data_IF_637069211726
#
_entry.id   IF_637069211726
#
_cell.length_a   1.000
_cell.length_b   1.000
_cell.length_c   1.000
_cell.angle_alpha   90.00
_cell.angle_beta   90.00
_cell.angle_gamma   90.00
#
_symmetry.space_group_name_H-M   'P 1'
#
loop_
_entity.id
_entity.type
_entity.pdbx_description
1 polymer ?
#
# COMPACT_ATOMS: atom_id res chain seq x y z
N UNK A 1 14.26 -4.51 -52.31
CA UNK A 1 12.94 -4.07 -53.11
C UNK A 1 11.98 -5.01 -51.85
N UNK A 2 11.89 -4.35 -50.92
CA UNK A 2 10.13 -4.61 -49.72
C UNK A 2 9.98 -5.89 -49.95
N UNK A 3 9.49 -6.81 -48.87
CA UNK A 3 8.49 -6.56 -48.07
C UNK A 3 9.49 -7.03 -46.61
N UNK A 4 9.16 -6.46 -45.84
CA UNK A 4 8.44 -5.74 -44.37
C UNK A 4 7.16 -7.01 -44.43
N UNK A 5 7.00 -7.74 -43.65
CA UNK A 5 5.83 -8.04 -42.28
C UNK A 5 6.26 -8.15 -40.96
N UNK A 6 6.36 -7.32 -40.25
CA UNK A 6 6.33 -7.37 -39.16
C UNK A 6 4.87 -7.94 -38.53
N UNK A 7 5.23 -9.21 -38.33
CA UNK A 7 3.77 -10.00 -37.52
C UNK A 7 4.09 -9.73 -36.55
N UNK A 8 3.69 -8.54 -36.00
CA UNK A 8 3.27 -8.36 -34.41
C UNK A 8 2.21 -9.02 -34.00
N UNK A 9 2.86 -10.22 -33.69
CA UNK A 9 1.90 -11.43 -32.56
C UNK A 9 1.74 -10.34 -31.44
N UNK A 10 0.76 -9.83 -31.33
CA UNK A 10 -0.42 -9.75 -30.33
C UNK A 10 -0.24 -10.66 -29.36
N UNK A 11 0.42 -11.31 -28.81
CA UNK A 11 0.16 -12.07 -28.23
C UNK A 11 -0.47 -11.57 -26.95
N UNK A 12 -2.11 -12.16 -27.15
CA UNK A 12 -3.26 -12.24 -25.87
C UNK A 12 -3.08 -13.24 -24.82
N UNK A 13 -2.00 -12.51 -23.74
CA UNK A 13 -1.80 -13.08 -22.28
C UNK A 13 -2.89 -12.65 -22.22
N UNK A 14 -3.60 -14.00 -21.73
CA UNK A 14 -4.42 -13.90 -20.80
C UNK A 14 -3.92 -13.94 -19.25
N UNK A 15 -3.76 -12.64 -18.59
CA UNK A 15 -3.16 -12.35 -17.05
C UNK A 15 -4.23 -13.96 -16.38
N UNK A 16 -3.55 -15.02 -15.80
CA UNK A 16 -4.39 -15.23 -14.94
C UNK A 16 -3.90 -14.12 -13.31
N UNK A 17 -5.16 -13.29 -13.16
CA UNK A 17 -5.27 -12.30 -11.86
C UNK A 17 -5.17 -13.18 -10.94
N UNK A 18 -3.66 -13.27 -10.40
CA UNK A 18 -2.55 -13.06 -8.86
C UNK A 18 -2.67 -11.21 -8.84
N UNK A 19 -3.40 -11.16 -7.69
CA UNK A 19 -3.56 -9.99 -7.80
C UNK A 19 -2.59 -9.15 -7.78
N UNK A 20 -2.16 -8.27 -8.79
CA UNK A 20 -1.66 -7.78 -8.93
C UNK A 20 -1.39 -6.06 -8.35
N UNK A 21 -0.54 -5.58 -7.97
CA UNK A 21 -0.38 -4.00 -7.19
C UNK A 21 -0.85 -3.15 -8.73
N UNK A 22 -1.98 -2.66 -8.48
CA UNK A 22 -2.44 -1.80 -10.19
C UNK A 22 -2.51 0.00 -9.28
N UNK A 23 -2.71 0.99 -10.08
CA UNK A 23 -2.90 2.29 -9.49
C UNK A 23 -3.74 2.48 -10.68
N UNK A 24 -5.03 2.72 -10.46
CA UNK A 24 -6.05 2.89 -11.82
C UNK A 24 -6.40 4.67 -11.42
N UNK A 25 -6.29 5.67 -12.61
CA UNK A 25 -5.98 6.57 -12.48
C UNK A 25 -7.79 6.91 -13.31
N UNK A 26 -8.98 7.64 -12.15
CA UNK A 26 -10.17 7.75 -13.18
C UNK A 26 -10.48 9.14 -13.68
N UNK A 27 -10.50 9.64 -14.80
CA UNK A 27 -10.69 11.08 -14.95
C UNK A 27 -12.65 11.28 -14.67
N UNK A 28 -12.20 12.72 -13.61
CA UNK A 28 -13.44 12.49 -12.55
C UNK A 28 -14.67 13.33 -13.49
N UNK A 29 -14.53 13.80 -14.93
CA UNK A 29 -15.38 13.99 -15.91
C UNK A 29 -15.85 13.16 -16.65
N UNK A 30 -15.02 11.93 -17.22
CA UNK A 30 -15.35 10.84 -17.72
C UNK A 30 -15.00 11.04 -19.08
N UNK A 31 -14.13 12.13 -19.95
CA UNK A 31 -13.94 12.56 -21.17
C UNK A 31 -12.46 11.88 -20.94
N UNK A 32 -11.47 11.15 -20.72
CA UNK A 32 -10.68 10.42 -20.88
C UNK A 32 -10.97 9.03 -20.68
N UNK A 33 -9.84 8.31 -21.25
CA UNK A 33 -10.74 6.55 -20.66
C UNK A 33 -9.50 6.70 -19.30
N UNK A 34 -9.89 5.43 -18.49
CA UNK A 34 -9.32 4.98 -16.95
C UNK A 34 -7.90 4.50 -17.70
N UNK A 35 -7.11 5.45 -16.73
CA UNK A 35 -5.52 4.73 -16.69
C UNK A 35 -5.13 3.87 -16.01
N UNK A 36 -4.68 2.46 -16.23
CA UNK A 36 -4.09 1.36 -15.33
C UNK A 36 -2.51 0.98 -15.30
N UNK A 37 -2.05 1.67 -14.50
CA UNK A 37 -0.52 1.09 -13.92
C UNK A 37 -0.24 0.71 -12.97
N UNK A 38 0.32 -0.94 -14.05
CA UNK A 38 0.85 -2.07 -13.09
C UNK A 38 2.14 -2.21 -12.11
N UNK A 39 2.17 -2.58 -11.30
CA UNK A 39 3.54 -2.48 -10.48
C UNK A 39 4.44 -3.89 -10.22
N UNK A 40 5.47 -3.74 -10.45
CA UNK A 40 6.22 -5.30 -10.60
C UNK A 40 6.33 -5.46 -9.01
N UNK A 41 6.00 -6.60 -8.63
CA UNK A 41 6.73 -7.29 -7.51
C UNK A 41 7.39 -8.00 -7.49
N UNK A 42 7.51 -8.53 -5.93
CA UNK A 42 9.02 -9.31 -5.52
C UNK A 42 8.02 -10.72 -6.36
N UNK A 43 8.88 -11.81 -7.07
CA UNK A 43 8.53 -13.16 -7.10
C UNK A 43 8.55 -14.04 -6.16
N UNK A 44 7.58 -14.56 -5.72
CA UNK A 44 7.75 -15.64 -4.19
C UNK A 44 7.65 -16.77 -5.28
N UNK A 45 8.12 -16.77 -6.48
CA UNK A 45 8.90 -18.02 -7.20
C UNK A 45 10.13 -18.82 -6.61
N UNK A 46 9.68 -20.10 -6.46
CA UNK A 46 11.02 -20.92 -5.72
C UNK A 46 12.11 -21.51 -6.66
N UNK A 47 12.22 -21.25 -7.78
CA UNK A 47 12.76 -21.56 -9.15
C UNK A 47 12.24 -20.90 -10.55
N UNK A 48 13.20 -20.89 -11.07
CA UNK A 48 12.63 -20.08 -12.47
C UNK A 48 11.38 -20.33 -13.16
N UNK A 49 11.34 -22.14 -12.96
CA UNK A 49 9.53 -22.58 -13.45
C UNK A 49 8.61 -21.67 -12.61
N UNK A 50 8.52 -21.69 -11.23
CA UNK A 50 7.60 -21.21 -10.32
C UNK A 50 7.47 -19.81 -10.10
N UNK A 51 8.68 -19.13 -10.51
CA UNK A 51 8.74 -17.54 -10.84
C UNK A 51 7.79 -17.00 -12.03
N UNK A 52 8.07 -17.71 -13.01
CA UNK A 52 7.90 -17.62 -14.46
C UNK A 52 6.00 -17.93 -14.90
N UNK A 53 5.90 -19.12 -13.93
CA UNK A 53 4.48 -19.14 -13.61
C UNK A 53 3.92 -18.10 -12.49
N UNK A 54 4.18 -17.22 -12.09
CA UNK A 54 3.63 -16.83 -10.57
C UNK A 54 3.73 -15.05 -11.42
N UNK A 55 4.95 -15.20 -12.14
CA UNK A 55 4.19 -14.03 -13.35
C UNK A 55 3.30 -14.09 -14.25
N UNK A 56 2.30 -14.83 -14.63
CA UNK A 56 1.66 -14.99 -15.43
C UNK A 56 2.22 -15.14 -17.04
N UNK A 57 3.28 -15.53 -17.17
CA UNK A 57 4.20 -15.62 -18.36
C UNK A 57 4.66 -17.49 -18.49
N UNK A 58 3.25 -17.50 -19.84
CA UNK A 58 3.59 -19.12 -20.58
C UNK A 58 5.14 -18.73 -21.22
N UNK A 59 5.54 -19.99 -20.98
CA UNK A 59 7.00 -20.35 -21.63
C UNK A 59 7.30 -20.96 -22.40
N UNK A 60 7.14 -20.85 -23.98
CA UNK A 60 7.56 -22.00 -24.45
C UNK A 60 9.40 -22.14 -25.17
N UNK A 61 10.03 -23.22 -24.24
CA UNK A 61 10.97 -23.03 -24.70
C UNK A 61 11.57 -24.74 -24.43
N UNK A 62 12.81 -24.83 -25.54
CA UNK A 62 13.21 -26.20 -25.72
C UNK A 62 14.17 -26.46 -24.35
N UNK A 63 14.26 -25.43 -23.58
CA UNK A 63 15.43 -25.50 -22.57
C UNK A 63 15.11 -26.64 -21.14
N UNK A 64 15.68 -27.17 -21.10
CA UNK A 64 16.09 -28.12 -19.74
C UNK A 64 16.10 -27.47 -18.32
N UNK A 65 14.55 -26.82 -17.76
CA UNK A 65 14.56 -25.84 -16.63
C UNK A 65 15.17 -26.99 -15.84
N UNK A 66 16.01 -26.83 -14.98
CA UNK A 66 16.28 -28.07 -13.98
C UNK A 66 15.06 -27.42 -12.76
N UNK A 67 14.22 -27.95 -12.58
CA UNK A 67 13.44 -27.94 -11.55
C UNK A 67 14.08 -29.08 -10.20
N UNK A 68 14.45 -27.74 -9.43
CA UNK A 68 15.00 -27.88 -7.65
C UNK A 68 13.75 -28.53 -7.41
N UNK A 69 13.57 -29.60 -7.96
CA UNK A 69 12.75 -30.30 -6.51
C UNK A 69 13.32 -30.33 -5.27
N UNK A 70 13.22 -29.08 -4.33
CA UNK A 70 13.07 -29.16 -2.83
C UNK A 70 12.04 -29.85 -2.40
N UNK A 71 11.29 -30.59 -3.08
CA UNK A 71 10.38 -31.50 -2.47
C UNK A 71 10.78 -32.91 -2.29
N UNK A 72 11.73 -33.52 -2.63
CA UNK A 72 12.11 -34.87 -2.39
C UNK A 72 12.67 -34.66 -0.69
N UNK A 73 12.97 -33.90 0.01
CA UNK A 73 13.03 -33.34 1.47
C UNK A 73 11.65 -33.40 2.72
N UNK A 74 10.48 -32.80 1.61
CA UNK A 74 9.25 -32.94 2.47
C UNK A 74 8.25 -33.86 2.34
N UNK A 75 8.14 -34.81 3.37
CA UNK A 75 6.46 -35.29 2.67
C UNK A 75 5.21 -34.53 2.46
N UNK A 76 4.87 -34.48 1.14
CA UNK A 76 4.00 -33.80 0.99
C UNK A 76 2.59 -34.43 0.90
N UNK A 77 2.78 -36.01 0.61
CA UNK A 77 1.97 -37.01 1.26
C UNK A 77 1.02 -36.58 3.09
N UNK A 78 1.97 -35.90 3.69
CA UNK A 78 1.90 -36.24 5.48
C UNK A 78 1.41 -34.57 5.62
N UNK A 79 0.93 -33.67 4.55
CA UNK A 79 0.75 -31.88 4.41
C UNK A 79 2.23 -31.26 5.03
N UNK A 80 3.04 -31.81 4.63
CA UNK A 80 4.39 -30.82 4.67
C UNK A 80 4.30 -29.94 3.45
N UNK A 81 5.04 -28.62 3.64
CA UNK A 81 5.48 -27.97 2.47
C UNK A 81 7.27 -27.18 2.33
N UNK A 82 7.65 -27.37 1.42
CA UNK A 82 9.05 -27.24 1.66
C UNK A 82 9.37 -25.77 1.49
N UNK A 83 10.32 -25.41 2.56
CA UNK A 83 10.47 -23.62 2.31
C UNK A 83 11.39 -23.01 1.86
N UNK A 84 11.40 -21.76 0.89
CA UNK A 84 12.76 -21.30 -0.11
C UNK A 84 13.90 -21.62 0.25
N UNK A 85 14.56 -21.46 1.81
CA UNK A 85 15.26 -22.33 2.50
C UNK A 85 15.19 -23.52 2.87
N UNK A 86 16.41 -24.35 2.86
CA UNK A 86 16.54 -26.02 3.94
C UNK A 86 15.44 -25.66 5.00
N UNK A 87 14.44 -26.71 4.46
CA UNK A 87 12.97 -26.53 6.14
C UNK A 87 11.97 -26.72 5.59
N UNK A 88 11.14 -27.64 5.71
CA UNK A 88 9.54 -28.08 6.02
C UNK A 88 8.57 -27.51 7.00
N UNK A 89 7.81 -27.59 6.80
CA UNK A 89 6.18 -26.98 7.52
C UNK A 89 5.57 -27.55 7.16
N UNK A 90 4.32 -27.43 7.81
CA UNK A 90 2.68 -27.76 7.77
C UNK A 90 2.13 -26.87 7.16
N UNK A 91 1.41 -27.83 6.23
CA UNK A 91 0.43 -26.70 5.23
C UNK A 91 -0.74 -26.20 5.70
N UNK A 92 -0.99 -26.49 7.35
CA UNK A 92 -1.95 -25.81 7.87
C UNK A 92 -1.14 -24.38 8.57
N UNK A 93 -0.14 -24.44 8.67
CA UNK A 93 0.78 -23.15 9.31
C UNK A 93 0.88 -22.16 7.79
N UNK A 94 0.47 -22.36 6.72
CA UNK A 94 0.80 -21.22 5.86
C UNK A 94 -0.51 -19.94 6.04
N UNK A 95 0.43 -18.98 6.30
CA UNK A 95 -1.07 -17.85 6.44
C UNK A 95 -0.95 -17.30 7.48
N UNK A 96 -0.37 -17.87 8.64
CA UNK A 96 -1.12 -18.11 10.45
C UNK A 96 -0.63 -17.02 10.87
N UNK A 97 0.76 -15.89 10.38
CA UNK A 97 0.56 -14.78 10.89
C UNK A 97 2.30 -14.95 11.59
N UNK A 98 2.73 -16.35 11.89
CA UNK A 98 3.70 -16.87 12.39
C UNK A 98 5.13 -17.24 11.63
N UNK A 99 6.24 -16.99 12.04
CA UNK A 99 7.69 -17.18 10.90
C UNK A 99 7.46 -19.26 11.27
N UNK A 100 7.38 -19.99 10.76
CA UNK A 100 7.46 -21.43 10.84
C UNK A 100 8.76 -22.22 10.15
N UNK A 101 8.70 -20.76 9.09
CA UNK A 101 10.35 -21.25 7.83
C UNK A 101 11.34 -20.24 8.31
N UNK A 102 12.43 -20.16 8.51
CA UNK A 102 13.77 -19.41 8.57
C UNK A 102 13.87 -17.89 7.87
N UNK A 103 13.14 -18.19 6.31
CA UNK A 103 13.21 -17.46 5.91
C UNK A 103 11.70 -16.47 5.73
N UNK A 104 10.78 -16.76 5.85
CA UNK A 104 9.17 -16.39 6.18
C UNK A 104 8.94 -17.03 4.57
N UNK A 105 8.83 -18.09 3.98
CA UNK A 105 8.28 -18.76 3.21
C UNK A 105 6.86 -18.41 3.11
N UNK A 106 6.95 -19.57 4.92
CA UNK A 106 5.47 -19.67 4.83
C UNK A 106 4.27 -19.23 5.16
N UNK A 107 4.74 -17.66 5.28
CA UNK A 107 3.89 -16.21 5.19
C UNK A 107 4.23 -15.87 3.71
N UNK A 108 4.60 -15.83 2.66
CA UNK A 108 4.35 -15.43 1.36
C UNK A 108 3.22 -15.98 0.56
N UNK A 109 2.88 -14.70 -0.45
CA UNK A 109 1.59 -15.43 -1.41
C UNK A 109 0.42 -15.51 -0.88
N UNK A 110 -0.02 -14.92 0.92
CA UNK A 110 -0.70 -15.12 1.57
C UNK A 110 -2.49 -14.46 0.55
N UNK A 111 -3.96 -15.09 0.56
CA UNK A 111 -4.71 -14.44 0.16
C UNK A 111 -4.65 -13.34 0.75
N UNK A 112 -4.69 -11.95 0.39
CA UNK A 112 -5.20 -11.02 1.30
C UNK A 112 -6.71 -10.76 1.89
N UNK A 113 -6.83 -11.14 2.81
CA UNK A 113 -8.28 -10.95 3.92
C UNK A 113 -8.94 -9.85 2.69
N UNK A 114 -9.79 -9.58 1.80
CA UNK A 114 -10.43 -8.43 1.64
C UNK A 114 -11.17 -7.96 2.71
N UNK A 115 -10.27 -7.09 3.42
CA UNK A 115 -10.49 -6.21 4.68
C UNK A 115 -11.51 -5.32 3.11
N UNK A 116 -12.92 -5.38 3.10
CA UNK A 116 -13.88 -4.65 2.84
C UNK A 116 -13.61 -3.22 3.13
N UNK A 117 -13.08 -3.22 3.63
CA UNK A 117 -12.90 -1.71 4.40
C UNK A 117 -11.39 -0.73 3.65
N UNK A 118 -11.07 -1.71 3.17
CA UNK A 118 -9.43 -1.17 2.71
C UNK A 118 -9.48 0.32 1.85
N UNK A 119 -10.29 -0.47 0.78
CA UNK A 119 -10.99 0.31 -0.30
C UNK A 119 -11.75 1.65 -0.13
N UNK A 120 -12.66 1.64 1.43
CA UNK A 120 -12.58 2.98 1.88
C UNK A 120 -11.71 3.77 2.59
N UNK A 121 -10.85 2.85 2.94
CA UNK A 121 -10.14 3.91 4.01
C UNK A 121 -9.38 4.75 2.83
N UNK A 122 -9.03 4.19 1.75
CA UNK A 122 -7.67 5.33 0.90
C UNK A 122 -8.70 5.81 0.35
N UNK A 123 -9.45 5.36 -0.06
CA UNK A 123 -10.65 6.83 -1.07
C UNK A 123 -11.29 7.66 -0.05
N UNK A 124 -11.19 7.88 1.00
CA UNK A 124 -12.02 8.42 1.79
C UNK A 124 -11.10 9.73 2.60
N UNK A 125 -11.57 11.20 1.55
CA UNK A 125 -10.55 12.56 2.29
C UNK A 125 -11.84 12.30 3.60
N UNK A 126 -11.09 12.19 4.85
CA UNK A 126 -11.37 12.84 5.99
C UNK A 126 -12.42 13.89 6.17
N UNK A 127 -13.39 13.40 6.81
CA UNK A 127 -15.15 14.32 7.26
C UNK A 127 -15.10 14.15 8.61
N UNK A 128 -14.83 13.41 9.18
CA UNK A 128 -15.03 13.46 10.86
C UNK A 128 -14.35 13.62 11.88
N UNK A 129 -14.44 14.68 12.69
CA UNK A 129 -13.50 14.95 13.65
C UNK A 129 -13.38 13.65 14.83
N UNK A 130 -14.05 12.59 14.79
CA UNK A 130 -14.26 11.52 15.40
C UNK A 130 -13.44 10.83 15.54
N UNK A 131 -12.37 10.60 14.40
CA UNK A 131 -11.22 9.67 14.05
C UNK A 131 -9.80 10.38 14.61
N UNK A 132 -10.13 11.14 15.51
CA UNK A 132 -8.77 12.11 16.08
C UNK A 132 -9.16 12.22 17.55
N UNK A 133 -8.59 11.36 18.63
CA UNK A 133 -8.68 11.83 19.51
C UNK A 133 -8.68 13.53 20.15
N UNK A 134 -9.60 14.64 19.82
CA UNK A 134 -9.27 15.68 19.98
C UNK A 134 -9.06 16.36 21.20
N UNK A 135 -10.03 15.32 22.34
CA UNK A 135 -10.08 15.71 23.53
C UNK A 135 -8.55 15.43 24.63
N UNK A 136 -7.62 14.31 23.57
CA UNK A 136 -6.96 13.77 24.02
C UNK A 136 -5.68 14.14 24.01
N UNK A 137 -4.87 13.30 22.39
CA UNK A 137 -3.37 13.70 22.30
C UNK A 137 -3.28 14.22 20.51
N UNK A 138 -4.78 14.05 19.84
CA UNK A 138 -4.89 14.16 18.32
C UNK A 138 -5.65 15.19 18.38
N UNK A 139 -5.03 16.41 19.00
CA UNK A 139 -5.76 18.19 18.54
C UNK A 139 -4.94 18.84 17.05
N UNK A 140 -6.00 19.85 16.68
CA UNK A 140 -5.71 20.10 15.60
C UNK A 140 -5.42 19.69 14.50
N UNK A 141 -6.07 18.62 14.15
CA UNK A 141 -6.30 18.47 12.55
C UNK A 141 -7.02 19.15 11.56
N UNK A 142 -6.61 20.15 10.84
CA UNK A 142 -7.58 20.89 9.93
C UNK A 142 -6.87 20.43 8.40
N UNK A 143 -8.00 20.64 7.35
CA UNK A 143 -8.04 20.31 6.03
C UNK A 143 -8.54 22.17 5.90
N UNK A 144 -8.09 23.20 4.94
CA UNK A 144 -8.32 24.30 4.69
C UNK A 144 -8.08 24.97 2.99
N UNK A 145 -9.01 25.14 2.29
CA UNK A 145 -8.70 26.01 1.21
C UNK A 145 -8.31 26.98 1.15
N UNK A 146 -6.86 27.81 0.90
CA UNK A 146 -6.79 29.23 0.96
C UNK A 146 -7.49 29.64 -0.40
N UNK A 147 -8.75 30.84 0.33
CA UNK A 147 -9.32 32.13 0.19
C UNK A 147 -8.70 32.73 -1.12
N UNK A 148 -9.65 33.30 -1.84
CA UNK A 148 -9.07 34.26 -2.96
C UNK A 148 -7.97 34.95 -2.90
N UNK A 149 -7.65 35.86 -1.57
CA UNK A 149 -7.25 36.34 -0.66
C UNK A 149 -5.49 35.99 -0.81
N UNK A 150 -5.40 34.10 -1.14
CA UNK A 150 -4.13 33.67 -0.23
C UNK A 150 -4.05 33.12 0.86
N UNK A 151 -4.56 33.90 1.68
CA UNK A 151 -4.26 33.74 3.44
C UNK A 151 -5.64 33.40 4.11
N UNK A 152 -5.59 32.20 5.57
CA UNK A 152 -7.04 32.33 5.83
C UNK A 152 -6.96 31.71 7.13
N UNK A 153 -7.51 32.19 8.19
CA UNK A 153 -7.15 32.28 9.54
C UNK A 153 -8.14 31.24 9.94
N UNK A 154 -8.09 30.59 10.65
CA UNK A 154 -8.87 29.60 11.65
C UNK A 154 -8.58 29.58 13.16
N UNK A 155 -10.12 30.11 13.71
CA UNK A 155 -9.66 29.70 15.42
C UNK A 155 -10.12 28.36 15.89
N UNK A 156 -9.57 27.81 16.80
CA UNK A 156 -9.41 26.81 17.76
C UNK A 156 -9.43 27.02 19.05
N UNK A 157 -10.24 26.01 20.04
CA UNK A 157 -10.16 26.40 21.13
C UNK A 157 -9.09 24.96 21.66
N UNK A 158 -8.42 25.94 22.54
CA UNK A 158 -7.24 25.05 23.11
C UNK A 158 -7.63 23.96 23.98
N UNK A 159 -6.32 22.72 23.69
CA UNK A 159 -6.04 21.69 23.91
C UNK A 159 -6.56 21.85 25.31
N UNK A 160 -7.34 20.82 26.33
CA UNK A 160 -7.58 19.94 27.41
C UNK A 160 -6.26 19.64 28.45
N UNK A 161 -5.54 19.48 27.05
CA UNK A 161 -3.83 19.05 27.70
C UNK A 161 -2.90 19.77 27.71
N UNK A 162 -1.78 20.40 28.97
CA UNK A 162 -1.16 21.27 29.23
C UNK A 162 0.10 20.76 28.60
N UNK A 163 0.66 20.54 27.45
CA UNK A 163 1.75 19.84 27.23
C UNK A 163 2.29 20.62 25.87
N UNK A 164 3.56 20.45 25.67
CA UNK A 164 4.45 20.58 24.26
C UNK A 164 3.70 20.78 23.06
N UNK A 165 3.08 21.47 22.09
CA UNK A 165 2.43 21.17 20.82
C UNK A 165 3.44 21.31 19.83
N UNK A 166 3.36 20.62 18.76
CA UNK A 166 4.22 21.22 17.60
C UNK A 166 3.07 21.03 16.36
N UNK A 167 3.29 22.20 15.58
CA UNK A 167 2.41 22.27 14.57
C UNK A 167 3.17 22.32 13.20
N UNK A 168 2.62 21.00 12.46
CA UNK A 168 3.12 20.76 11.45
C UNK A 168 2.09 21.76 10.33
N UNK A 169 2.50 21.92 8.80
CA UNK A 169 1.37 22.70 7.90
C UNK A 169 2.17 22.29 6.63
N UNK A 170 1.45 21.61 5.84
CA UNK A 170 1.56 21.89 4.09
C UNK A 170 0.87 22.04 3.68
N UNK A 171 0.89 22.53 2.21
CA UNK A 171 -0.02 23.13 1.02
C UNK A 171 0.04 22.40 0.08
N UNK A 172 -0.94 22.05 -0.89
CA UNK A 172 -1.17 21.67 -2.20
C UNK A 172 -1.50 22.51 -3.33
N UNK A 173 -0.91 22.99 -4.53
CA UNK A 173 -1.84 23.91 -5.38
C UNK A 173 -1.07 23.20 -6.71
N UNK A 174 -2.05 23.47 -7.40
CA UNK A 174 -2.13 23.37 -8.75
C UNK A 174 -0.71 23.90 -9.50
N UNK A 175 -0.61 24.77 -9.46
CA UNK A 175 0.10 26.10 -10.13
C UNK A 175 1.78 25.79 -9.41
N UNK A 176 1.94 25.49 -8.07
CA UNK A 176 2.79 25.68 -7.23
C UNK A 176 3.62 24.88 -6.38
N UNK A 177 2.97 23.58 -6.69
CA UNK A 177 2.70 22.11 -6.48
C UNK A 177 2.98 21.91 -4.95
N UNK A 178 3.41 20.93 -4.02
CA UNK A 178 3.40 20.91 -3.00
C UNK A 178 4.94 21.46 -2.05
N UNK A 179 4.27 21.75 -0.97
CA UNK A 179 5.12 22.63 -0.08
C UNK A 179 4.88 22.45 1.67
N UNK A 180 6.09 22.24 1.96
CA UNK A 180 5.82 22.35 3.80
C UNK A 180 6.68 23.92 4.00
N UNK A 181 5.98 23.80 5.92
CA UNK A 181 6.71 24.60 6.48
C UNK A 181 8.09 23.81 6.91
N UNK A 182 8.84 24.99 6.15
CA UNK A 182 11.06 24.60 6.90
C UNK A 182 10.67 24.14 8.42
N UNK A 183 10.65 24.26 9.50
CA UNK A 183 10.17 23.71 10.64
C UNK A 183 8.92 24.26 11.53
N UNK A 184 8.90 22.47 12.64
CA UNK A 184 7.64 22.72 12.98
C UNK A 184 7.72 24.16 14.03
N UNK A 185 6.12 24.41 13.86
CA UNK A 185 6.15 25.60 15.47
C UNK A 185 5.55 24.73 16.57
N UNK A 186 6.76 25.20 17.58
CA UNK A 186 6.31 24.55 18.50
C UNK A 186 5.78 25.80 19.64
N UNK A 187 4.57 25.07 20.72
CA UNK A 187 3.45 25.94 21.37
C UNK A 187 3.34 25.42 22.25
N UNK A 188 3.25 26.22 23.99
CA UNK A 188 3.00 25.35 25.22
C UNK A 188 1.60 26.38 25.24
N UNK A 189 0.46 25.58 25.72
CA UNK A 189 -1.11 26.46 26.15
C UNK A 189 -1.11 25.95 27.57
N UNK A 190 -0.69 27.16 28.67
CA UNK A 190 -1.37 26.45 29.75
C UNK A 190 -2.62 27.12 30.22
N UNK A 191 -3.70 26.40 30.94
CA UNK A 191 -4.43 26.63 31.52
C UNK A 191 -4.58 28.42 32.69
N UNK A 192 -4.83 29.25 32.18
CA UNK A 192 -5.05 30.33 33.30
C UNK A 192 -6.12 30.44 33.89
N UNK A 193 -6.19 30.10 35.12
CA UNK A 193 -7.61 29.81 35.81
C UNK A 193 -8.02 31.08 36.82
N UNK A 194 -7.68 31.79 35.54
CA UNK A 194 -8.08 33.80 36.44
C UNK A 194 -9.07 34.23 35.93
N UNK A 195 -10.02 33.61 35.42
CA UNK A 195 -11.28 34.01 34.41
C UNK A 195 -12.55 32.95 35.15
N UNK A 196 -12.61 32.05 35.74
CA UNK A 196 -13.75 31.56 36.48
C UNK A 196 -14.19 31.86 37.79
N UNK A 197 -14.28 33.54 38.03
CA UNK A 197 -14.69 34.23 39.14
C UNK A 197 -15.26 35.57 39.00
N UNK A 198 -16.46 34.69 37.76
CA UNK A 198 -17.68 36.17 37.82
C UNK A 198 -18.60 35.31 37.80
#
# INVERSE_FOLDING_TARGET
MILTDLVSQRAFMHLKTSQEPKVKWRSRQGLLPDEVSYFSRMSYGKNSYETLTFSGVVIFTDAYLPIRKLTDSCHEKKGYKPCFSEGCFLSTKMCDGYNDCADWSDESDCPLQDDDQYEYRILRMSRSDELYDTAGNDWSWKEMNADFGGEEFFTMDMPAVADEWYFTGFTLSRIRGFTTINTPIAAIFQYSALYDAH
#
